data_IF_273200518305
#
_entry.id   IF_273200518305
#
_cell.length_a   1.000
_cell.length_b   1.000
_cell.length_c   1.000
_cell.angle_alpha   90.00
_cell.angle_beta   90.00
_cell.angle_gamma   90.00
#
_symmetry.space_group_name_H-M   'P 1'
#
loop_
_entity.id
_entity.type
_entity.pdbx_description
1 polymer ?
#
# COMPACT_ATOMS: atom_id res chain seq x y z
N UNK A 1 -5.23 9.94 -4.58
CA UNK A 1 -5.02 11.34 -4.01
C UNK A 1 -3.35 11.48 -4.28
N UNK A 2 -2.90 12.80 -4.11
CA UNK A 2 -1.96 12.95 -3.98
C UNK A 2 -1.33 13.62 -2.15
N UNK A 3 -0.01 13.28 -2.16
CA UNK A 3 0.13 13.87 -0.84
C UNK A 3 0.95 15.06 -0.87
N UNK A 4 1.82 15.63 0.29
CA UNK A 4 2.34 16.86 0.29
C UNK A 4 4.38 16.48 -0.21
N UNK A 5 4.31 15.01 -0.33
CA UNK A 5 5.53 15.01 -0.83
C UNK A 5 5.40 14.27 -2.29
N UNK A 6 4.63 14.65 -2.74
CA UNK A 6 4.10 14.13 -4.28
C UNK A 6 3.79 12.40 -4.35
N UNK A 7 3.55 11.80 -3.23
CA UNK A 7 3.24 10.37 -3.86
C UNK A 7 2.09 10.41 -4.07
N UNK A 8 1.28 9.39 -5.26
CA UNK A 8 0.11 8.61 -5.64
C UNK A 8 -0.61 7.66 -4.63
N UNK A 9 -1.15 8.08 -4.17
CA UNK A 9 -2.24 7.05 -3.27
C UNK A 9 -3.56 6.94 -3.50
N UNK A 10 -3.62 5.42 -3.58
CA UNK A 10 -5.27 4.61 -3.58
C UNK A 10 -5.56 4.42 -1.95
N UNK A 11 -6.28 4.90 -1.41
CA UNK A 11 -6.58 4.28 -0.48
C UNK A 11 -8.19 3.97 -0.38
N UNK A 12 -8.03 2.46 -0.15
CA UNK A 12 -9.90 1.71 0.08
C UNK A 12 -10.28 1.05 1.12
N UNK A 13 -10.83 0.66 1.61
CA UNK A 13 -11.86 -0.43 2.58
C UNK A 13 -12.44 -1.30 2.20
N UNK A 14 -11.93 -2.31 2.73
CA UNK A 14 -12.75 -4.13 2.07
C UNK A 14 -12.53 -4.64 2.29
N UNK A 15 -14.62 -4.72 2.94
CA UNK A 15 -15.28 -5.52 4.07
C UNK A 15 -15.36 -6.86 3.45
N UNK A 16 -15.64 -7.32 2.12
CA UNK A 16 -15.60 -8.81 1.43
C UNK A 16 -14.50 -9.17 1.23
N UNK A 17 -14.09 -10.57 1.48
CA UNK A 17 -12.77 -11.36 0.92
C UNK A 17 -13.21 -11.63 -1.00
N UNK A 18 -11.78 -10.79 -1.09
CA UNK A 18 -12.34 -11.00 -2.95
C UNK A 18 -10.93 -12.00 -3.08
N UNK A 19 -11.37 -12.75 -4.37
CA UNK A 19 -10.06 -13.45 -4.76
C UNK A 19 -9.43 -12.74 -5.78
N UNK A 20 -8.08 -12.54 -5.45
CA UNK A 20 -7.11 -11.26 -6.28
C UNK A 20 -7.26 -9.95 -6.13
N UNK A 21 -7.54 -9.67 -4.36
CA UNK A 21 -7.26 -8.31 -3.80
C UNK A 21 -6.11 -7.89 -4.22
N UNK A 22 -4.77 -8.62 -4.30
CA UNK A 22 -3.49 -8.63 -4.28
C UNK A 22 -3.02 -7.67 -5.60
N UNK A 23 -3.55 -8.81 -6.62
CA UNK A 23 -3.22 -8.64 -7.96
C UNK A 23 -4.21 -6.96 -8.35
N UNK A 24 -5.50 -6.62 -7.69
CA UNK A 24 -6.14 -5.48 -7.93
C UNK A 24 -5.30 -4.79 -7.39
N UNK A 25 -4.71 -4.71 -5.94
CA UNK A 25 -4.04 -3.49 -5.43
C UNK A 25 -2.84 -3.40 -6.31
N UNK A 26 -2.33 -4.28 -6.77
CA UNK A 26 -1.10 -3.96 -8.07
C UNK A 26 -0.91 -3.54 -9.06
N UNK A 27 -2.27 -3.71 -9.38
CA UNK A 27 -3.23 -3.55 -10.68
C UNK A 27 -3.58 -1.93 -10.64
N UNK A 28 -4.18 -1.43 -9.64
CA UNK A 28 -4.29 0.45 -9.34
C UNK A 28 -2.59 1.00 -9.09
N UNK A 29 -1.89 0.32 -8.48
CA UNK A 29 -1.14 0.78 -7.94
C UNK A 29 -0.01 1.30 -9.34
N UNK A 30 0.06 0.46 -10.30
CA UNK A 30 0.90 0.21 -11.42
C UNK A 30 -0.27 1.06 -12.14
N UNK A 31 -1.20 1.40 -12.58
CA UNK A 31 -2.00 2.39 -13.10
C UNK A 31 -1.25 3.74 -12.65
N UNK A 32 -1.90 4.03 -11.80
CA UNK A 32 -1.47 5.57 -11.24
C UNK A 32 -0.15 5.34 -11.39
N UNK A 33 1.32 4.98 -11.45
CA UNK A 33 2.41 4.64 -11.87
C UNK A 33 2.54 5.31 -13.37
N UNK A 34 1.74 4.61 -14.12
CA UNK A 34 2.12 4.98 -15.50
C UNK A 34 0.98 6.29 -15.32
N UNK A 35 0.19 6.74 -15.09
CA UNK A 35 -0.38 7.99 -15.14
C UNK A 35 0.14 9.16 -14.97
N UNK A 36 1.29 9.31 -14.26
CA UNK A 36 2.17 10.18 -13.91
C UNK A 36 2.73 10.85 -15.16
N UNK A 37 2.72 10.37 -16.21
CA UNK A 37 3.85 10.82 -17.30
C UNK A 37 2.76 10.96 -18.70
N UNK A 38 3.36 12.05 -19.16
CA UNK A 38 2.60 12.20 -20.67
C UNK A 38 3.74 11.41 -21.48
N UNK A 39 3.34 11.80 -22.73
CA UNK A 39 4.66 11.54 -23.94
C UNK A 39 5.51 13.09 -23.72
N UNK A 40 6.33 12.67 -23.63
CA UNK A 40 7.64 13.56 -23.46
C UNK A 40 8.53 14.07 -22.41
N UNK A 41 7.68 13.49 -21.31
CA UNK A 41 8.03 14.13 -20.02
C UNK A 41 9.00 13.30 -19.30
N UNK A 42 10.11 13.46 -18.13
CA UNK A 42 11.34 13.12 -18.09
C UNK A 42 10.92 12.39 -17.03
N UNK A 43 11.45 10.97 -16.81
CA UNK A 43 11.02 9.93 -15.93
C UNK A 43 11.83 10.55 -14.41
N UNK A 44 12.52 11.14 -14.44
CA UNK A 44 12.83 11.66 -13.34
C UNK A 44 12.25 12.52 -12.25
N UNK A 45 10.94 13.09 -12.84
CA UNK A 45 9.77 13.65 -12.20
C UNK A 45 8.96 12.81 -11.44
N UNK A 46 8.78 11.10 -11.89
CA UNK A 46 8.29 9.92 -11.24
C UNK A 46 8.45 10.21 -9.91
N UNK A 47 7.08 10.08 -9.50
CA UNK A 47 7.32 9.91 -7.97
C UNK A 47 6.47 8.06 -7.53
N UNK A 48 6.58 8.36 -6.29
CA UNK A 48 5.67 6.59 -5.97
C UNK A 48 4.35 6.38 -6.19
N UNK A 49 3.50 5.23 -6.45
CA UNK A 49 2.23 5.39 -6.46
C UNK A 49 2.05 4.19 -5.06
N UNK A 50 1.15 4.77 -4.67
CA UNK A 50 1.03 3.85 -3.48
C UNK A 50 -0.46 2.74 -2.96
N UNK A 51 -0.71 1.65 -3.17
CA UNK A 51 -2.30 1.51 -2.71
C UNK A 51 -2.07 1.26 -1.40
N UNK A 52 -3.12 1.40 -1.02
CA UNK A 52 -3.45 1.05 0.64
C UNK A 52 -4.90 0.37 0.74
N UNK A 53 -4.91 -0.77 1.10
CA UNK A 53 -6.24 -1.42 1.68
C UNK A 53 -6.27 -1.83 2.43
N UNK A 54 -7.37 -1.23 3.52
CA UNK A 54 -7.90 -1.79 4.85
C UNK A 54 -8.89 -2.59 4.59
N UNK A 55 -8.55 -4.15 5.35
CA UNK A 55 -9.30 -4.99 5.25
C UNK A 55 -9.91 -5.35 6.39
N UNK A 56 -11.42 -5.70 6.76
CA UNK A 56 -12.04 -6.33 7.68
C UNK A 56 -11.96 -7.80 7.95
N UNK A 57 -11.09 -8.53 7.48
CA UNK A 57 -11.31 -9.86 7.33
C UNK A 57 -9.44 -10.05 7.06
N UNK A 58 -9.27 -11.66 7.70
CA UNK A 58 -8.02 -11.93 7.89
C UNK A 58 -7.68 -12.85 6.20
N UNK A 59 -6.67 -11.68 6.02
CA UNK A 59 -6.25 -12.31 4.56
C UNK A 59 -4.75 -13.31 4.63
N UNK A 60 -3.74 -13.12 5.15
CA UNK A 60 -2.64 -13.92 5.32
C UNK A 60 -2.92 -14.39 7.12
N UNK A 61 -3.43 -15.80 6.97
CA UNK A 61 -3.36 -16.74 8.08
C UNK A 61 -2.33 -17.19 8.85
N UNK A 62 -1.13 -16.96 8.07
CA UNK A 62 0.30 -17.59 8.42
C UNK A 62 1.31 -16.84 9.15
N UNK A 63 0.52 -15.75 9.73
CA UNK A 63 1.74 -14.46 10.32
C UNK A 63 0.69 -13.81 10.97
N UNK A 64 0.62 -12.90 12.29
CA UNK A 64 0.39 -11.81 13.02
C UNK A 64 0.51 -10.70 12.64
N UNK A 65 1.17 -10.26 11.54
CA UNK A 65 1.42 -8.96 11.38
C UNK A 65 0.06 -8.72 10.97
N UNK A 66 0.28 -7.72 11.39
CA UNK A 66 -1.10 -6.93 10.81
C UNK A 66 -0.87 -6.04 9.63
N UNK A 67 0.20 -5.51 9.06
CA UNK A 67 0.21 -4.42 8.45
C UNK A 67 1.40 -4.97 7.21
N UNK A 68 0.89 -5.26 5.99
CA UNK A 68 1.60 -6.02 5.30
C UNK A 68 2.60 -5.04 4.25
N UNK A 69 3.61 -4.43 3.61
CA UNK A 69 4.32 -3.76 3.08
C UNK A 69 5.13 -4.15 1.92
N UNK A 70 4.81 -4.62 0.74
CA UNK A 70 5.54 -4.85 -0.22
C UNK A 70 5.88 -3.72 -1.64
N UNK A 71 7.05 -3.89 -1.44
CA UNK A 71 7.85 -2.87 -2.55
C UNK A 71 8.95 -3.78 -3.55
N UNK A 72 9.43 -3.06 -4.08
CA UNK A 72 10.23 -3.62 -5.14
C UNK A 72 11.86 -3.51 -4.38
N UNK A 73 11.90 -4.72 -4.10
CA UNK A 73 13.89 -4.65 -3.85
C UNK A 73 14.63 -5.59 -3.92
N UNK A 74 15.77 -5.31 -4.33
CA UNK A 74 17.09 -5.86 -4.70
C UNK A 74 17.06 -6.83 -2.97
N UNK A 75 16.89 -8.78 -3.20
CA UNK A 75 17.07 -9.24 -2.41
C UNK A 75 18.37 -10.02 -1.94
N UNK A 76 19.27 -9.70 -2.98
CA UNK A 76 20.55 -10.17 -2.07
C UNK A 76 21.21 -8.85 -1.09
N UNK A 77 21.22 -7.85 -2.05
CA UNK A 77 21.80 -6.65 -1.35
C UNK A 77 20.51 -5.64 -0.61
N UNK A 78 19.48 -5.78 -0.58
CA UNK A 78 18.45 -5.15 0.15
C UNK A 78 17.79 -3.47 -0.25
N UNK A 79 18.56 -3.39 -1.52
CA UNK A 79 18.39 -2.02 -2.12
C UNK A 79 16.77 -2.02 -2.29
N UNK A 80 16.35 -0.93 -1.91
CA UNK A 80 14.76 -0.53 -2.82
C UNK A 80 14.97 0.55 -4.03
N UNK A 81 13.56 0.09 -4.80
CA UNK A 81 13.58 1.08 -5.51
C UNK A 81 12.40 2.57 -4.89
N UNK A 82 13.18 3.67 -4.80
CA UNK A 82 12.53 4.26 -3.69
C UNK A 82 11.01 4.77 -4.40
N UNK A 83 11.55 5.04 -5.77
CA UNK A 83 10.47 5.61 -6.64
C UNK A 83 9.56 4.70 -7.78
N UNK A 84 9.11 3.73 -7.07
CA UNK A 84 8.42 2.67 -7.49
C UNK A 84 6.83 2.47 -7.21
N UNK A 85 6.08 1.47 -7.72
CA UNK A 85 4.79 0.91 -6.67
C UNK A 85 4.90 0.57 -5.34
N UNK A 86 4.00 0.63 -5.02
CA UNK A 86 4.17 -0.10 -3.48
C UNK A 86 2.65 -0.72 -3.01
N UNK A 87 2.45 -1.50 -2.36
CA UNK A 87 1.57 -2.05 -1.99
C UNK A 87 1.01 -2.25 -0.26
N UNK A 88 0.02 -1.91 0.29
CA UNK A 88 -0.10 -2.16 1.52
C UNK A 88 -1.38 -2.57 1.99
N UNK A 89 -1.09 -3.85 2.49
CA UNK A 89 -2.52 -4.19 3.52
C UNK A 89 -2.47 -4.58 4.87
N UNK A 90 -3.81 -4.06 5.47
CA UNK A 90 -3.53 -3.81 7.04
C UNK A 90 -4.92 -4.19 7.32
N UNK A 91 -4.55 -5.79 8.05
CA UNK A 91 -5.98 -6.69 8.23
C UNK A 91 -6.31 -5.98 10.11
N UNK A 92 -7.23 -5.09 9.80
CA UNK A 92 -7.98 -4.61 10.62
C UNK A 92 -8.23 -5.53 12.41
N UNK A 93 -9.01 -6.81 11.79
CA UNK A 93 -9.13 -7.56 13.17
C UNK A 93 -7.77 -8.06 13.54
N UNK A 94 -6.69 -7.94 13.21
CA UNK A 94 -5.28 -8.07 14.03
C UNK A 94 -4.69 -6.95 14.89
N UNK A 95 -5.28 -6.48 14.73
CA UNK A 95 -5.51 -4.89 15.91
C UNK A 95 -6.84 -5.11 17.16
N UNK A 96 -5.78 -5.28 17.94
CA UNK A 96 -6.55 -5.36 19.73
C UNK A 96 -6.92 -3.69 19.84
N UNK A 97 -7.88 -2.89 18.83
CA UNK A 97 -8.14 -1.39 19.17
C UNK A 97 -9.61 -1.62 19.53
N UNK A 98 -9.40 -1.33 20.84
CA UNK A 98 -11.29 -0.76 21.60
C UNK A 98 -11.54 0.61 20.98
N UNK A 99 -12.78 1.33 21.02
CA UNK A 99 -12.86 2.42 20.11
C UNK A 99 -11.98 3.18 21.08
N UNK A 100 -12.05 3.53 22.44
CA UNK A 100 -11.35 4.39 23.03
C UNK A 100 -9.67 4.66 22.79
N UNK A 101 -9.28 3.67 22.36
CA UNK A 101 -7.64 3.20 22.08
C UNK A 101 -7.02 4.18 20.88
N UNK A 102 -8.28 3.96 20.18
CA UNK A 102 -8.47 4.43 18.62
C UNK A 102 -7.15 6.11 18.44
N UNK A 103 -7.91 6.74 18.98
CA UNK A 103 -7.16 7.87 19.26
C UNK A 103 -6.28 8.07 19.56
N UNK A 104 -5.94 6.96 20.28
CA UNK A 104 -4.09 6.24 20.91
C UNK A 104 -2.96 5.33 20.21
N UNK A 105 -3.77 4.95 19.12
CA UNK A 105 -3.20 4.55 18.16
C UNK A 105 -1.79 4.71 17.79
N UNK A 106 -0.66 4.04 18.21
CA UNK A 106 0.89 4.21 17.56
C UNK A 106 0.68 4.64 16.01
N UNK A 107 1.02 5.23 15.32
CA UNK A 107 1.61 5.32 13.97
C UNK A 107 1.80 4.34 13.28
N UNK A 108 1.31 3.66 12.29
CA UNK A 108 1.57 2.34 11.29
C UNK A 108 3.20 2.61 11.63
N UNK A 109 4.20 1.12 11.63
CA UNK A 109 5.49 1.74 11.72
C UNK A 109 5.97 1.14 10.04
#
# INVERSE_FOLDING_TARGET
>A
CRDSDGRLLNVELQIAAYPGLVERLVFYAASMYVDQLNVGQSYVSVGPAISICLLNHVLFRDTEQAHHHFRMMDLESGRKLEKAIEVHTIELLKYNLGEATVTRASKLE
#
